data_IF_531955711340
#
_entry.id   IF_531955711340
#
_cell.length_a   1.000
_cell.length_b   1.000
_cell.length_c   1.000
_cell.angle_alpha   90.00
_cell.angle_beta   90.00
_cell.angle_gamma   90.00
#
_symmetry.space_group_name_H-M   'P 1'
#
loop_
_entity.id
_entity.type
_entity.pdbx_description
1 polymer ?
#
# COMPACT_ATOMS: atom_id res chain seq x y z
N UNK A 1 -12.42 -18.43 -17.67
CA UNK A 1 -12.40 -17.75 -15.84
C UNK A 1 -11.34 -17.04 -15.48
N UNK A 2 -11.30 -16.22 -15.46
CA UNK A 2 -10.03 -15.18 -14.75
C UNK A 2 -10.21 -15.88 -13.92
N UNK A 3 -9.02 -16.28 -13.25
CA UNK A 3 -8.45 -17.26 -12.04
C UNK A 3 -8.39 -15.70 -10.63
N UNK A 4 -9.53 -14.93 -10.10
CA UNK A 4 -9.21 -14.39 -8.95
C UNK A 4 -8.09 -15.33 -8.18
N UNK A 5 -7.25 -14.68 -8.19
CA UNK A 5 -6.45 -14.85 -6.94
C UNK A 5 -6.51 -13.86 -5.77
N UNK A 6 -7.80 -14.54 -4.92
CA UNK A 6 -7.54 -14.18 -3.43
C UNK A 6 -6.65 -13.96 -2.86
N UNK A 7 -6.29 -12.70 -1.96
CA UNK A 7 -5.06 -12.61 -1.04
C UNK A 7 -5.53 -13.67 -0.04
N UNK A 8 -4.76 -14.42 -0.07
CA UNK A 8 -4.47 -16.11 1.50
C UNK A 8 -5.08 -15.07 2.76
N UNK A 9 -6.12 -14.82 3.19
CA UNK A 9 -6.41 -14.43 4.00
C UNK A 9 -5.24 -14.93 5.40
N UNK A 10 -4.72 -13.77 5.82
CA UNK A 10 -3.46 -14.00 6.99
C UNK A 10 -4.02 -13.35 8.00
N UNK A 11 -4.11 -14.17 8.91
CA UNK A 11 -4.28 -13.68 10.04
C UNK A 11 -3.28 -12.84 10.62
N UNK A 12 -3.34 -11.47 11.08
CA UNK A 12 -2.03 -11.01 11.51
C UNK A 12 -0.88 -11.71 12.75
N UNK A 13 -0.01 -11.73 12.84
CA UNK A 13 0.75 -12.59 13.38
C UNK A 13 0.02 -13.21 14.80
N UNK A 14 -0.18 -11.81 15.19
CA UNK A 14 -1.14 -11.70 16.90
C UNK A 14 -2.14 -12.83 17.03
N UNK A 15 -2.59 -12.69 15.80
CA UNK A 15 -4.00 -13.14 15.98
C UNK A 15 -3.99 -14.61 15.60
N UNK A 16 -2.89 -15.10 15.11
CA UNK A 16 -2.48 -16.35 14.70
C UNK A 16 -2.30 -17.25 15.80
N UNK A 17 -1.44 -16.33 16.80
CA UNK A 17 -0.58 -16.81 17.74
C UNK A 17 -1.81 -16.47 19.35
N UNK A 18 -2.58 -15.91 19.51
CA UNK A 18 -3.90 -15.83 20.41
C UNK A 18 -4.58 -16.92 19.74
N UNK A 19 -4.88 -17.23 19.05
CA UNK A 19 -5.87 -18.31 18.68
C UNK A 19 -5.43 -19.42 18.60
N UNK A 20 -4.36 -19.74 18.13
CA UNK A 20 -3.35 -21.26 18.63
C UNK A 20 -3.17 -21.25 20.21
N UNK A 21 -2.92 -20.37 20.89
CA UNK A 21 -2.45 -20.75 22.40
C UNK A 21 -4.23 -20.81 22.88
N UNK A 22 -5.17 -20.33 22.65
CA UNK A 22 -6.74 -20.41 22.74
C UNK A 22 -7.23 -21.96 22.41
N UNK A 23 -6.27 -22.68 21.35
CA UNK A 23 -6.89 -23.99 20.88
C UNK A 23 -5.62 -24.64 21.39
N UNK A 24 -4.53 -24.40 21.93
CA UNK A 24 -3.91 -25.12 22.96
C UNK A 24 -4.57 -25.22 24.50
N UNK A 25 -4.81 -24.32 24.74
CA UNK A 25 -5.53 -24.18 26.37
C UNK A 25 -6.33 -24.85 26.23
N UNK A 26 -7.52 -24.80 24.96
CA UNK A 26 -8.80 -25.80 25.18
C UNK A 26 -8.48 -26.98 25.18
N UNK A 27 -7.28 -27.26 23.91
CA UNK A 27 -7.18 -29.16 24.35
C UNK A 27 -6.36 -29.78 25.19
N UNK A 28 -5.52 -28.36 26.12
CA UNK A 28 -5.29 -29.18 27.55
C UNK A 28 -5.97 -29.14 28.50
N UNK A 29 -7.88 -28.57 28.52
CA UNK A 29 -8.69 -28.81 29.43
C UNK A 29 -9.16 -30.27 29.38
N UNK A 30 -9.23 -30.21 27.64
CA UNK A 30 -10.36 -31.15 27.32
C UNK A 30 -9.75 -32.82 27.76
N UNK A 31 -8.08 -32.61 27.56
CA UNK A 31 -7.13 -34.28 27.91
C UNK A 31 -7.40 -34.22 29.45
N UNK A 32 -7.44 -33.34 30.32
CA UNK A 32 -6.88 -33.04 31.68
C UNK A 32 -8.14 -33.89 32.00
N UNK A 33 -9.40 -33.16 31.74
CA UNK A 33 -10.47 -33.16 32.25
C UNK A 33 -11.17 -34.88 32.08
N UNK A 34 -10.49 -35.46 30.67
CA UNK A 34 -10.68 -36.77 30.50
C UNK A 34 -10.14 -37.90 31.29
N UNK A 35 -8.62 -37.69 31.37
CA UNK A 35 -7.73 -38.35 31.87
C UNK A 35 -8.07 -38.11 33.73
N UNK A 36 -8.57 -37.29 34.55
CA UNK A 36 -8.93 -36.63 35.41
C UNK A 36 -10.04 -38.26 36.61
N UNK A 37 -11.04 -37.86 35.37
CA UNK A 37 -12.17 -39.07 35.38
C UNK A 37 -11.84 -40.18 35.33
N UNK A 38 -10.50 -40.74 34.96
CA UNK A 38 -10.12 -42.03 34.88
C UNK A 38 -9.37 -42.26 35.88
N UNK A 39 -9.14 -41.57 37.00
CA UNK A 39 -8.18 -42.05 37.51
C UNK A 39 -6.81 -41.98 37.94
N UNK A 40 -6.28 -41.62 36.66
CA UNK A 40 -4.82 -41.54 36.56
C UNK A 40 -4.17 -40.44 37.69
N UNK A 41 -2.68 -41.04 38.01
CA UNK A 41 -1.84 -40.55 39.23
C UNK A 41 -1.37 -38.91 38.30
N UNK A 42 -1.42 -38.93 37.52
CA UNK A 42 -0.40 -37.52 37.07
C UNK A 42 -1.20 -37.00 35.40
N UNK A 43 -2.62 -37.10 35.31
CA UNK A 43 -3.25 -36.17 34.31
C UNK A 43 -2.56 -35.19 33.96
N UNK A 44 -1.90 -33.77 34.23
CA UNK A 44 -1.48 -33.06 33.82
C UNK A 44 -0.33 -33.06 33.39
N UNK A 45 0.42 -34.16 33.41
CA UNK A 45 1.87 -33.88 32.79
C UNK A 45 1.16 -34.54 31.02
N UNK A 46 0.54 -35.54 31.02
CA UNK A 46 -0.15 -36.13 29.83
C UNK A 46 -0.68 -34.99 29.18
N UNK A 47 -1.35 -34.17 29.76
CA UNK A 47 -2.07 -33.26 28.73
C UNK A 47 -1.01 -32.02 28.78
N UNK A 48 -0.07 -31.73 29.34
CA UNK A 48 0.86 -30.73 29.28
C UNK A 48 1.65 -30.97 27.84
N UNK A 49 1.95 -32.53 27.96
CA UNK A 49 2.62 -32.92 26.77
C UNK A 49 1.97 -32.90 25.25
N UNK A 50 0.78 -33.37 25.67
CA UNK A 50 -0.04 -33.08 24.42
C UNK A 50 -0.22 -31.50 23.81
N UNK A 51 -0.60 -30.60 24.75
CA UNK A 51 -0.95 -29.56 24.41
C UNK A 51 0.90 -28.28 24.29
N UNK A 52 1.80 -29.11 24.52
CA UNK A 52 3.32 -28.75 24.21
C UNK A 52 3.28 -29.10 23.00
N UNK A 53 2.84 -30.19 21.99
CA UNK A 53 3.32 -30.86 20.60
C UNK A 53 1.87 -29.98 19.89
N UNK A 54 0.86 -29.78 20.30
CA UNK A 54 0.01 -28.79 19.42
C UNK A 54 0.71 -27.39 19.31
N UNK A 55 1.24 -26.91 20.18
CA UNK A 55 1.86 -25.69 19.95
C UNK A 55 2.70 -25.93 19.49
N UNK A 56 3.69 -26.40 19.26
CA UNK A 56 4.66 -26.95 18.33
C UNK A 56 4.19 -27.31 16.84
N UNK A 57 3.28 -27.91 16.55
CA UNK A 57 2.72 -28.60 15.25
C UNK A 57 2.46 -26.80 14.85
N UNK A 58 1.68 -25.88 15.40
CA UNK A 58 1.37 -24.94 15.18
C UNK A 58 2.20 -23.51 14.37
N UNK A 59 3.61 -23.89 15.22
CA UNK A 59 4.74 -23.26 14.56
C UNK A 59 4.78 -23.43 13.32
N UNK A 60 5.05 -24.66 13.34
CA UNK A 60 5.50 -25.50 12.06
C UNK A 60 4.77 -25.36 10.94
N UNK A 61 3.26 -25.32 10.91
CA UNK A 61 2.16 -25.15 10.18
C UNK A 61 2.37 -23.90 9.45
N UNK A 62 2.43 -23.21 10.20
CA UNK A 62 2.74 -21.57 10.14
C UNK A 62 3.70 -21.34 9.08
N UNK A 63 5.27 -21.97 9.78
CA UNK A 63 6.50 -21.51 8.97
C UNK A 63 6.12 -22.61 7.21
N UNK A 64 5.96 -23.27 7.31
CA UNK A 64 5.39 -24.25 6.23
C UNK A 64 4.59 -23.78 4.92
N UNK A 65 3.26 -23.07 5.76
CA UNK A 65 2.99 -21.97 5.08
C UNK A 65 3.41 -20.80 4.47
N UNK A 66 4.08 -20.07 5.20
CA UNK A 66 4.59 -18.75 5.17
C UNK A 66 5.52 -19.24 3.62
N UNK A 67 6.70 -20.31 3.97
CA UNK A 67 7.51 -20.97 2.80
C UNK A 67 6.93 -20.98 1.64
N UNK A 68 5.73 -21.85 1.64
CA UNK A 68 4.96 -21.92 0.16
C UNK A 68 4.45 -21.02 -0.25
N UNK A 69 3.92 -20.08 1.00
CA UNK A 69 3.31 -18.34 0.02
C UNK A 69 4.66 -17.55 -0.38
N UNK A 70 5.21 -17.44 0.07
CA UNK A 70 6.92 -16.74 -0.40
C UNK A 70 6.68 -17.62 -1.35
N UNK A 71 7.48 -18.81 -1.56
CA UNK A 71 7.87 -19.67 -2.77
C UNK A 71 6.88 -19.66 -4.14
N UNK A 72 5.66 -19.25 -4.11
CA UNK A 72 4.76 -18.93 -5.13
C UNK A 72 4.74 -17.32 -5.47
N UNK A 73 4.79 -16.40 -4.32
CA UNK A 73 5.36 -15.24 -5.02
C UNK A 73 6.33 -15.15 -5.82
N UNK A 74 7.66 -15.90 -5.22
CA UNK A 74 8.84 -15.29 -5.73
C UNK A 74 8.82 -16.39 -7.26
N UNK A 75 7.75 -17.17 -7.53
CA UNK A 75 7.78 -18.15 -8.91
C UNK A 75 7.02 -17.19 -9.80
N UNK A 76 5.67 -16.39 -9.58
CA UNK A 76 5.47 -15.28 -10.12
C UNK A 76 6.08 -14.12 -10.86
N UNK A 77 6.79 -14.11 -9.40
CA UNK A 77 8.01 -12.74 -9.93
C UNK A 77 8.89 -13.05 -10.94
N UNK A 78 9.45 -14.60 -10.74
CA UNK A 78 10.40 -15.15 -11.29
C UNK A 78 9.88 -15.07 -12.86
N UNK A 79 8.68 -15.68 -13.10
CA UNK A 79 7.96 -16.02 -14.23
C UNK A 79 7.59 -14.55 -14.76
N UNK A 80 7.38 -13.56 -14.19
CA UNK A 80 7.08 -11.87 -14.86
C UNK A 80 8.37 -11.89 -15.44
N UNK A 81 10.01 -11.85 -14.33
CA UNK A 81 10.91 -11.62 -14.94
C UNK A 81 11.71 -11.69 -15.95
N UNK A 82 11.32 -13.24 -16.13
CA UNK A 82 11.32 -13.77 -17.17
C UNK A 82 10.69 -13.39 -18.29
N UNK A 83 9.23 -13.58 -18.17
CA UNK A 83 8.77 -12.94 -19.78
C UNK A 83 8.95 -11.62 -19.89
N UNK A 84 9.32 -10.85 -18.97
CA UNK A 84 9.36 -9.28 -18.83
C UNK A 84 10.63 -8.84 -19.72
N UNK A 85 12.02 -9.56 -18.99
CA UNK A 85 13.14 -9.82 -19.76
C UNK A 85 13.11 -10.20 -21.42
N UNK A 86 12.67 -11.44 -20.98
CA UNK A 86 12.53 -12.17 -22.67
C UNK A 86 12.00 -11.15 -23.06
N UNK A 87 10.55 -10.09 -22.97
CA UNK A 87 10.09 -8.92 -23.53
C UNK A 87 10.47 -8.09 -23.39
N UNK A 88 12.19 -7.94 -24.02
CA UNK A 88 12.77 -6.72 -24.77
C UNK A 88 11.45 -6.62 -25.60
N UNK A 89 10.78 -5.70 -25.63
CA UNK A 89 10.47 -4.50 -27.11
C UNK A 89 12.02 -4.11 -27.44
N UNK A 90 11.93 -5.05 -28.84
CA UNK A 90 13.42 -4.92 -28.86
C UNK A 90 14.34 -4.07 -28.06
N UNK A 91 16.08 -4.27 -27.54
CA UNK A 91 16.39 -3.30 -26.58
C UNK A 91 17.10 -2.83 -28.31
N UNK A 92 16.89 -3.69 -29.50
CA UNK A 92 16.86 -2.74 -30.51
C UNK A 92 15.68 -2.05 -31.30
N UNK A 93 14.64 -1.81 -30.69
CA UNK A 93 13.95 -0.63 -30.87
C UNK A 93 14.98 0.78 -30.66
N UNK A 94 16.42 0.56 -31.23
CA UNK A 94 16.64 2.05 -31.32
C UNK A 94 16.13 2.94 -32.07
N UNK A 95 16.15 4.84 -31.31
CA UNK A 95 15.40 5.62 -31.54
C UNK A 95 15.36 5.35 -33.61
N UNK A 96 16.25 4.90 -34.08
CA UNK A 96 16.32 5.01 -35.63
C UNK A 96 15.14 3.91 -36.07
N UNK A 97 14.42 3.17 -35.10
CA UNK A 97 13.40 1.80 -35.34
C UNK A 97 11.96 2.92 -35.35
N UNK A 98 11.76 3.76 -35.25
CA UNK A 98 10.37 4.62 -34.86
C UNK A 98 10.84 5.56 -36.40
N UNK A 99 11.78 5.80 -36.82
CA UNK A 99 11.67 7.20 -37.95
C UNK A 99 10.80 6.52 -39.02
N UNK A 100 10.33 5.30 -38.89
CA UNK A 100 9.35 4.69 -39.77
C UNK A 100 8.53 3.90 -39.67
N UNK A 101 7.41 4.20 -38.87
CA UNK A 101 5.95 3.24 -38.11
C UNK A 101 5.65 2.85 -39.12
N UNK A 102 5.77 1.59 -40.42
CA UNK A 102 4.65 1.40 -41.35
C UNK A 102 3.51 1.38 -40.56
N UNK A 103 2.39 1.01 -41.36
CA UNK A 103 0.94 0.20 -40.89
C UNK A 103 0.94 -0.64 -40.46
N UNK A 104 2.00 -1.96 -41.17
CA UNK A 104 1.93 -3.07 -40.31
C UNK A 104 2.82 -2.82 -39.18
N UNK A 105 4.12 -2.62 -38.93
CA UNK A 105 4.80 -2.67 -37.89
C UNK A 105 3.86 -1.67 -36.60
N UNK A 106 3.02 -0.53 -37.04
CA UNK A 106 2.03 -0.37 -36.06
C UNK A 106 1.36 -0.86 -35.51
N UNK A 107 0.44 -1.29 -36.26
CA UNK A 107 -0.76 -3.00 -35.97
C UNK A 107 -0.19 -3.60 -34.64
N UNK A 108 1.11 -4.47 -35.61
CA UNK A 108 1.95 -5.21 -34.28
C UNK A 108 2.24 -4.69 -33.02
N UNK A 109 2.70 -3.53 -33.31
CA UNK A 109 2.90 -3.06 -31.90
C UNK A 109 1.95 -3.09 -30.74
N UNK A 110 0.83 -2.10 -31.51
CA UNK A 110 -0.35 -2.21 -30.57
C UNK A 110 -0.74 -3.56 -30.15
N UNK A 111 -1.00 -4.74 -31.01
CA UNK A 111 -1.42 -5.80 -30.74
C UNK A 111 -0.68 -6.64 -29.30
N UNK A 112 0.73 -6.33 -29.72
CA UNK A 112 1.83 -6.55 -28.23
C UNK A 112 1.30 -5.82 -27.15
N UNK A 113 1.47 -4.76 -27.32
CA UNK A 113 1.05 -3.86 -26.05
C UNK A 113 -0.42 -4.75 -25.57
N UNK A 114 -1.49 -4.83 -26.41
CA UNK A 114 -2.89 -5.58 -25.79
C UNK A 114 -2.33 -6.39 -25.64
N UNK A 115 -1.98 -7.56 -25.11
CA UNK A 115 -1.22 -8.79 -25.27
C UNK A 115 -0.85 -8.92 -23.60
N UNK A 116 0.17 -7.88 -23.74
CA UNK A 116 0.90 -7.45 -22.85
C UNK A 116 0.06 -6.81 -21.61
N UNK A 117 -0.87 -6.11 -21.74
CA UNK A 117 -2.26 -5.71 -20.78
C UNK A 117 -2.91 -6.68 -20.84
N UNK A 118 -3.46 -7.92 -21.48
CA UNK A 118 -4.00 -8.47 -20.67
C UNK A 118 -3.52 -9.28 -19.55
N UNK A 119 -2.69 -10.17 -19.76
CA UNK A 119 -1.36 -10.92 -19.28
C UNK A 119 -1.56 -10.34 -17.91
N UNK A 120 -0.84 -8.96 -17.64
CA UNK A 120 -0.59 -8.28 -16.20
C UNK A 120 -2.26 -7.88 -15.48
N UNK A 121 -3.08 -7.62 -16.24
CA UNK A 121 -5.12 -7.80 -15.90
C UNK A 121 -5.10 -8.82 -15.42
N UNK A 122 -4.68 -10.34 -15.91
CA UNK A 122 -5.00 -11.35 -15.44
C UNK A 122 -4.19 -11.72 -13.93
N UNK A 123 -2.89 -11.23 -13.74
CA UNK A 123 -2.17 -10.68 -12.33
C UNK A 123 -3.01 -10.35 -11.01
N UNK A 124 -3.28 -9.10 -11.88
CA UNK A 124 -4.49 -8.05 -10.52
C UNK A 124 -3.83 -7.23 -10.31
N UNK A 125 -3.04 -8.06 -8.83
CA UNK A 125 -2.26 -7.11 -7.95
C UNK A 125 -0.80 -6.80 -7.73
N UNK A 126 -0.07 -7.18 -9.03
CA UNK A 126 1.02 -6.58 -9.32
C UNK A 126 1.55 -5.62 -9.97
N UNK A 127 1.91 -4.29 -9.52
CA UNK A 127 2.14 -3.02 -9.29
C UNK A 127 3.04 -3.15 -10.75
N UNK A 128 4.46 -3.97 -10.27
CA UNK A 128 5.71 -3.79 -11.38
C UNK A 128 5.15 -4.08 -13.14
N UNK A 129 4.08 -4.83 -13.05
CA UNK A 129 3.77 -5.40 -14.39
C UNK A 129 3.08 -3.65 -15.03
N UNK A 130 1.77 -3.50 -13.97
CA UNK A 130 1.12 -2.51 -14.56
C UNK A 130 2.30 -1.29 -15.09
N UNK A 131 3.31 -0.88 -14.36
CA UNK A 131 4.44 0.18 -14.12
C UNK A 131 5.18 -0.23 -15.55
N UNK A 132 5.39 -1.17 -15.91
CA UNK A 132 6.08 -1.71 -17.10
C UNK A 132 5.58 -1.75 -18.44
N UNK A 133 3.86 -2.08 -18.40
CA UNK A 133 3.25 -1.76 -19.67
C UNK A 133 2.67 -0.59 -19.83
N UNK A 134 2.53 0.45 -18.29
CA UNK A 134 2.55 1.98 -18.62
C UNK A 134 3.70 2.63 -19.39
N UNK A 135 5.37 2.18 -18.99
CA UNK A 135 6.36 2.87 -19.48
C UNK A 135 6.56 2.32 -21.24
N UNK A 136 6.16 1.10 -21.42
CA UNK A 136 5.57 0.73 -22.70
C UNK A 136 4.86 1.27 -23.43
N UNK A 137 3.88 1.81 -22.91
CA UNK A 137 2.62 2.85 -23.60
C UNK A 137 3.15 4.01 -23.94
N UNK A 138 3.61 4.53 -23.06
CA UNK A 138 4.58 6.10 -22.83
C UNK A 138 5.15 6.06 -23.81
N UNK A 139 6.08 5.59 -23.86
CA UNK A 139 7.20 5.01 -25.47
C UNK A 139 6.74 5.02 -26.45
N UNK A 140 5.37 4.44 -26.81
CA UNK A 140 4.74 4.25 -27.83
C UNK A 140 3.58 5.74 -28.44
N UNK A 141 3.42 6.10 -27.50
CA UNK A 141 2.50 7.36 -27.76
C UNK A 141 3.42 8.73 -28.15
N UNK A 142 4.95 8.74 -26.96
CA UNK A 142 5.68 9.78 -27.52
C UNK A 142 6.16 9.58 -28.74
N UNK A 143 5.73 8.12 -29.56
CA UNK A 143 6.41 8.44 -30.85
C UNK A 143 5.37 8.18 -31.90
N UNK A 144 4.18 8.19 -31.69
CA UNK A 144 2.92 7.96 -32.09
C UNK A 144 3.09 9.94 -32.44
N UNK A 145 2.37 10.28 -31.08
CA UNK A 145 2.86 12.00 -31.64
C UNK A 145 3.60 12.44 -32.56
N UNK A 146 4.95 12.79 -32.14
CA UNK A 146 5.67 12.58 -33.29
C UNK A 146 5.51 12.35 -35.11
N UNK A 147 5.15 11.26 -34.96
CA UNK A 147 4.97 10.58 -36.27
C UNK A 147 3.86 11.09 -36.78
N UNK A 148 2.44 12.07 -36.25
CA UNK A 148 1.43 12.12 -36.12
C UNK A 148 1.81 13.59 -37.00
N UNK A 149 2.53 14.35 -36.37
CA UNK A 149 3.34 16.20 -36.73
C UNK A 149 3.68 15.87 -38.05
N UNK A 150 4.50 14.43 -38.64
CA UNK A 150 5.12 14.95 -40.02
C UNK A 150 4.19 14.07 -40.79
N UNK A 151 3.51 13.33 -40.84
CA UNK A 151 2.58 12.55 -41.53
C UNK A 151 1.69 13.34 -42.52
N UNK A 152 1.62 12.92 -43.95
CA UNK A 152 1.03 14.17 -44.43
C UNK A 152 -0.65 14.05 -44.60
N UNK A 153 -1.46 15.17 -44.92
CA UNK A 153 -2.91 14.02 -44.89
C UNK A 153 -3.59 14.07 -45.94
N UNK A 154 -3.94 12.85 -45.63
CA UNK A 154 -4.56 11.85 -47.06
C UNK A 154 -3.73 10.21 -46.99
N UNK A 155 -2.71 10.55 -46.21
CA UNK A 155 -1.50 9.20 -45.94
C UNK A 155 -2.57 8.19 -45.01
N UNK A 156 -2.31 6.73 -45.86
CA UNK A 156 -2.98 5.64 -44.85
C UNK A 156 -2.62 4.79 -43.99
N UNK A 157 -1.80 5.76 -43.79
CA UNK A 157 -0.86 5.29 -42.00
C UNK A 157 -1.39 6.19 -40.83
N UNK A 158 -2.30 7.40 -41.54
CA UNK A 158 -2.59 8.06 -40.55
C UNK A 158 -4.29 7.87 -39.91
N UNK A 159 -4.68 7.09 -40.11
CA UNK A 159 -5.82 6.32 -39.86
C UNK A 159 -5.50 5.24 -38.63
N UNK A 160 -4.56 4.13 -39.04
CA UNK A 160 -3.90 3.23 -38.43
C UNK A 160 -2.95 3.87 -37.08
N UNK A 161 -2.41 4.91 -37.12
CA UNK A 161 -1.40 5.83 -36.02
C UNK A 161 -2.71 6.53 -34.96
N UNK A 162 -3.99 7.28 -35.70
CA UNK A 162 -5.00 7.74 -34.54
C UNK A 162 -5.49 6.98 -33.65
N UNK A 163 -5.75 5.58 -34.55
CA UNK A 163 -6.45 4.59 -33.88
C UNK A 163 -5.87 3.90 -32.57
N UNK A 164 -3.92 3.27 -32.89
CA UNK A 164 -3.42 3.03 -32.23
C UNK A 164 -3.18 3.40 -30.88
N UNK A 165 -2.87 5.14 -31.04
CA UNK A 165 -3.03 6.46 -29.93
C UNK A 165 -3.55 6.11 -29.07
N UNK A 166 -4.72 6.28 -29.55
CA UNK A 166 -6.48 5.94 -28.76
C UNK A 166 -6.28 4.81 -28.20
N UNK A 167 -6.05 3.94 -28.61
CA UNK A 167 -6.22 2.49 -27.53
C UNK A 167 -5.13 2.02 -27.16
N UNK A 168 -3.84 2.63 -26.98
CA UNK A 168 -2.66 2.72 -26.52
C UNK A 168 -2.73 3.71 -24.82
N UNK A 169 -3.47 4.76 -25.26
CA UNK A 169 -3.83 5.99 -24.45
C UNK A 169 -4.72 5.44 -23.29
N UNK A 170 -6.07 4.54 -23.74
CA UNK A 170 -6.69 3.77 -22.83
C UNK A 170 -5.73 2.49 -22.01
N UNK A 171 -5.00 2.05 -22.36
CA UNK A 171 -4.25 1.23 -21.47
C UNK A 171 -3.47 2.06 -20.97
N UNK A 172 -2.50 2.76 -21.37
CA UNK A 172 -1.64 3.88 -20.59
C UNK A 172 -2.31 4.10 -19.47
N UNK A 173 -3.59 5.15 -19.50
CA UNK A 173 -4.54 5.74 -18.47
C UNK A 173 -4.58 3.98 -17.46
N UNK A 174 -5.21 3.29 -18.02
CA UNK A 174 -5.56 1.97 -17.54
C UNK A 174 -4.26 1.81 -16.12
N UNK A 175 -3.56 1.16 -16.80
CA UNK A 175 -2.21 0.72 -16.10
C UNK A 175 -1.54 1.70 -15.27
N UNK A 176 -1.43 3.12 -15.17
CA UNK A 176 -0.73 4.11 -14.71
C UNK A 176 -1.77 4.21 -12.98
N UNK A 177 -2.89 4.28 -13.28
CA UNK A 177 -3.79 4.31 -12.51
C UNK A 177 -4.08 3.40 -11.72
N UNK A 178 -3.71 1.85 -11.78
CA UNK A 178 -3.73 0.52 -11.09
C UNK A 178 -2.32 0.34 -10.38
N UNK A 179 -0.88 0.90 -11.44
CA UNK A 179 0.04 0.66 -10.51
C UNK A 179 0.07 2.23 -9.04
N UNK A 180 -0.45 3.29 -9.42
CA UNK A 180 -0.43 3.68 -8.58
C UNK A 180 -1.72 3.57 -7.00
N UNK A 181 -2.50 3.00 -7.80
CA UNK A 181 -3.48 2.60 -6.48
C UNK A 181 -2.83 1.20 -6.00
N UNK A 182 -2.26 0.19 -6.29
CA UNK A 182 -1.48 -0.67 -5.55
C UNK A 182 -0.44 -0.60 -5.21
N UNK A 183 0.63 0.28 -5.68
CA UNK A 183 1.54 0.65 -4.53
C UNK A 183 1.22 1.83 -3.49
N UNK A 184 0.07 2.91 -3.57
CA UNK A 184 -0.31 3.60 -2.42
C UNK A 184 -0.69 3.01 -1.45
N UNK A 185 -1.63 2.14 -1.98
CA UNK A 185 -2.31 0.84 -0.95
C UNK A 185 -1.40 0.08 -0.14
N UNK A 186 -0.56 -0.71 -0.63
CA UNK A 186 0.68 -1.51 -0.11
C UNK A 186 1.72 -0.65 1.11
N UNK A 187 1.83 0.83 0.29
CA UNK A 187 2.89 1.84 1.34
C UNK A 187 1.61 2.17 2.87
N UNK A 188 0.36 2.71 1.99
CA UNK A 188 -0.47 3.28 3.32
C UNK A 188 -0.65 2.15 4.75
N UNK A 189 -0.30 0.79 3.92
CA UNK A 189 -0.40 -0.54 4.82
C UNK A 189 0.65 -0.84 5.38
N UNK A 190 1.72 -0.70 5.11
CA UNK A 190 3.06 -0.92 5.53
C UNK A 190 3.07 0.41 6.73
N UNK A 191 2.73 1.92 5.96
CA UNK A 191 2.90 2.40 7.24
C UNK A 191 2.12 2.51 8.27
N UNK A 192 0.63 2.16 8.33
CA UNK A 192 -0.13 1.95 9.41
C UNK A 192 0.63 0.61 9.91
N UNK A 193 1.75 -0.16 10.10
CA UNK A 193 1.80 -1.28 10.49
C UNK A 193 3.22 -0.88 11.62
N UNK A 194 3.94 0.44 11.01
CA UNK A 194 4.83 0.66 11.81
C UNK A 194 4.83 1.08 13.10
N UNK A 195 5.77 1.16 13.71
CA UNK A 195 5.55 1.50 15.22
C UNK A 195 6.23 3.10 15.44
N UNK A 196 7.25 3.66 14.72
CA UNK A 196 7.73 4.50 14.72
C UNK A 196 7.02 5.94 13.77
N UNK A 197 6.92 6.96 14.52
CA UNK A 197 6.32 7.78 13.94
C UNK A 197 7.27 7.99 12.90
N UNK A 198 8.41 8.22 12.53
CA UNK A 198 9.79 8.58 11.46
C UNK A 198 8.78 7.48 10.42
N UNK A 199 9.31 6.05 10.35
CA UNK A 199 8.98 5.13 9.45
C UNK A 199 7.75 5.47 8.54
N UNK A 200 6.60 5.48 9.67
CA UNK A 200 5.23 6.15 9.24
C UNK A 200 5.02 7.09 8.09
N UNK A 201 5.46 8.29 8.89
CA UNK A 201 6.01 9.31 8.14
C UNK A 201 6.60 8.83 6.36
N UNK A 202 7.60 8.23 6.51
CA UNK A 202 8.45 8.44 5.72
C UNK A 202 8.03 7.49 4.52
N UNK A 203 7.20 6.54 4.82
CA UNK A 203 6.54 5.72 3.84
C UNK A 203 5.14 6.65 3.39
N UNK A 204 4.46 7.03 4.14
CA UNK A 204 3.46 7.57 3.91
C UNK A 204 3.65 8.71 2.49
N UNK A 205 4.34 9.16 2.68
CA UNK A 205 5.44 10.03 1.84
C UNK A 205 5.34 9.88 0.44
N UNK A 206 6.21 8.52 0.80
CA UNK A 206 6.69 7.52 -0.53
C UNK A 206 5.45 7.47 -1.10
N UNK A 207 4.34 6.92 -0.49
CA UNK A 207 2.80 6.67 -1.19
C UNK A 207 2.35 7.75 -1.88
N UNK A 208 2.67 9.10 -1.13
CA UNK A 208 2.22 10.52 -1.87
C UNK A 208 2.83 10.28 -3.09
N UNK A 209 4.16 10.15 -2.61
CA UNK A 209 5.03 10.78 -4.57
C UNK A 209 4.48 10.41 -5.06
N UNK A 210 4.17 8.66 -4.86
CA UNK A 210 3.61 7.72 -6.15
C UNK A 210 2.61 8.19 -6.55
N UNK A 211 1.43 8.81 -6.15
CA UNK A 211 -0.08 9.41 -6.17
C UNK A 211 0.52 11.21 -7.61
N UNK A 212 1.40 11.47 -6.74
CA UNK A 212 1.76 12.73 -7.58
C UNK A 212 2.76 12.51 -8.67
N UNK A 213 3.23 11.07 -8.81
CA UNK A 213 3.68 11.29 -10.11
C UNK A 213 2.93 10.87 -10.87
N UNK A 214 1.45 9.95 -10.85
CA UNK A 214 0.58 9.75 -11.43
C UNK A 214 0.07 10.81 -12.12
N UNK A 215 -0.30 11.96 -11.02
CA UNK A 215 -0.71 13.00 -11.57
C UNK A 215 -0.34 13.97 -12.26
N UNK A 216 0.88 13.95 -12.52
CA UNK A 216 1.57 14.50 -13.85
C UNK A 216 1.23 14.27 -14.99
N UNK A 217 0.95 13.06 -14.99
CA UNK A 217 0.40 12.36 -16.54
C UNK A 217 -0.71 12.48 -16.64
N UNK A 218 -2.38 12.27 -15.79
CA UNK A 218 -3.58 12.86 -15.44
C UNK A 218 -3.97 13.43 -14.15
N UNK A 219 -3.91 14.79 -14.42
CA UNK A 219 -3.92 15.78 -12.73
C UNK A 219 -5.43 16.03 -12.79
N UNK A 220 -6.28 15.79 -13.81
CA UNK A 220 -7.90 15.80 -13.43
C UNK A 220 -8.59 14.65 -12.80
N UNK A 221 -7.60 13.67 -13.17
CA UNK A 221 -7.99 11.83 -12.31
C UNK A 221 -8.57 12.09 -11.48
N UNK A 222 -9.74 12.23 -11.14
CA UNK A 222 -10.79 11.69 -9.72
C UNK A 222 -10.19 11.08 -8.49
N UNK A 223 -9.85 9.94 -9.09
CA UNK A 223 -9.48 8.52 -8.34
C UNK A 223 -7.95 9.39 -7.45
N UNK A 224 -7.42 9.99 -8.76
CA UNK A 224 -5.76 10.24 -8.13
C UNK A 224 -6.10 11.54 -7.00
N UNK A 225 -6.37 12.13 -7.08
CA UNK A 225 -6.75 13.81 -6.55
C UNK A 225 -7.35 13.58 -4.96
N UNK A 226 -8.48 12.62 -5.29
CA UNK A 226 -9.15 11.53 -3.71
C UNK A 226 -8.15 11.12 -3.10
N UNK A 227 -7.07 9.93 -3.76
CA UNK A 227 -6.07 8.98 -3.16
C UNK A 227 -4.98 10.39 -2.92
N UNK A 228 -4.55 11.35 -3.15
CA UNK A 228 -3.59 12.43 -2.74
C UNK A 228 -4.11 13.03 -1.45
N UNK A 229 -5.62 13.45 -1.62
CA UNK A 229 -6.06 14.08 -0.58
C UNK A 229 -6.33 13.26 0.71
N UNK A 230 -6.44 12.17 0.53
CA UNK A 230 -5.97 10.97 1.53
C UNK A 230 -5.39 10.88 2.22
N UNK A 231 -4.38 10.88 1.77
CA UNK A 231 -2.71 10.46 2.09
C UNK A 231 -2.08 11.59 2.78
N UNK A 232 -2.34 13.11 2.34
CA UNK A 232 -1.97 14.24 2.77
C UNK A 232 -3.21 14.11 4.34
N UNK A 233 -4.37 14.05 4.25
CA UNK A 233 -4.99 13.95 5.74
C UNK A 233 -4.42 12.73 6.54
N UNK A 234 -3.55 11.69 5.66
CA UNK A 234 -3.40 10.70 6.51
C UNK A 234 -1.98 10.72 7.43
N UNK A 235 -1.13 11.81 6.51
CA UNK A 235 0.34 12.15 7.05
C UNK A 235 0.27 13.44 8.22
N UNK A 236 -0.98 14.34 7.66
CA UNK A 236 -1.52 15.12 8.64
C UNK A 236 -1.66 14.68 10.04
N UNK A 237 -2.87 13.61 10.27
CA UNK A 237 -3.26 12.61 11.10
C UNK A 237 -2.00 11.90 12.07
N UNK A 238 -0.57 11.54 11.06
CA UNK A 238 0.52 10.81 11.97
C UNK A 238 1.22 11.81 13.18
N UNK A 239 1.17 13.55 11.99
CA UNK A 239 1.55 14.58 12.60
C UNK A 239 1.30 14.87 13.75
N UNK A 240 -0.20 15.02 13.77
CA UNK A 240 -1.25 15.67 14.74
C UNK A 240 -1.08 14.84 16.13
N UNK A 241 -1.24 12.97 16.00
CA UNK A 241 -0.97 12.77 16.51
C UNK A 241 0.42 12.47 17.23
N UNK A 242 1.24 12.10 16.78
CA UNK A 242 2.71 12.78 16.94
C UNK A 242 3.10 13.98 18.18
N UNK A 243 2.24 15.35 18.25
CA UNK A 243 2.62 16.29 18.88
C UNK A 243 1.64 16.31 20.34
N UNK A 244 0.35 15.91 20.13
CA UNK A 244 0.11 15.58 21.03
C UNK A 244 0.44 14.07 22.27
N UNK A 245 0.33 13.52 21.45
CA UNK A 245 1.57 12.24 22.63
C UNK A 245 2.62 13.23 23.66
N UNK A 246 3.43 14.05 22.45
CA UNK A 246 4.51 14.76 23.27
C UNK A 246 4.09 15.64 23.91
N UNK A 247 3.10 16.20 24.03
CA UNK A 247 2.21 17.50 24.77
C UNK A 247 2.38 16.36 26.22
N UNK A 248 1.41 15.40 26.02
CA UNK A 248 0.66 14.63 27.07
C UNK A 248 1.90 14.21 27.74
N UNK A 249 2.86 13.62 27.06
CA UNK A 249 4.07 13.44 27.87
C UNK A 249 4.77 14.35 28.61
N UNK A 250 5.08 15.81 27.67
CA UNK A 250 5.33 16.26 28.76
C UNK A 250 4.47 17.35 29.77
N UNK A 251 3.29 17.07 30.34
CA UNK A 251 2.35 17.07 30.73
C UNK A 251 2.65 16.69 32.20
N UNK A 252 2.55 15.05 31.72
CA UNK A 252 2.68 14.02 32.83
C UNK A 252 4.27 14.59 33.38
N UNK A 253 4.89 14.90 33.02
CA UNK A 253 6.30 14.97 33.75
C UNK A 253 6.41 16.62 34.50
N UNK A 254 5.38 17.45 34.21
CA UNK A 254 5.14 18.50 35.12
C UNK A 254 5.51 19.81 33.95
N UNK A 255 5.86 19.42 32.67
CA UNK A 255 6.45 20.40 31.92
C UNK A 255 5.40 21.17 31.13
N UNK A 256 4.45 21.53 32.28
CA UNK A 256 3.24 22.38 31.19
C UNK A 256 3.43 23.17 29.90
N UNK A 257 4.47 24.21 30.15
CA UNK A 257 4.87 25.49 29.49
C UNK A 257 5.67 24.78 27.67
N UNK A 258 6.76 23.82 28.31
CA UNK A 258 6.71 22.85 26.83
C UNK A 258 5.40 22.43 26.51
N UNK A 259 4.72 21.53 27.12
CA UNK A 259 3.41 21.02 26.96
C UNK A 259 2.38 21.70 26.14
N UNK A 260 2.31 23.12 26.77
CA UNK A 260 1.20 23.79 25.77
C UNK A 260 2.03 24.18 24.33
N UNK A 261 3.13 24.33 24.46
CA UNK A 261 3.53 24.50 23.06
C UNK A 261 3.63 23.87 22.03
N UNK A 262 3.69 22.50 22.58
CA UNK A 262 3.37 21.28 21.34
C UNK A 262 1.96 21.13 20.77
N UNK A 263 0.82 21.27 21.87
CA UNK A 263 -0.24 21.39 21.46
C UNK A 263 -0.63 22.44 20.17
N UNK A 264 0.25 23.50 20.60
CA UNK A 264 0.13 24.77 19.66
C UNK A 264 0.70 24.24 18.38
N UNK A 265 1.58 23.17 18.19
CA UNK A 265 2.29 22.99 17.17
C UNK A 265 1.29 22.04 16.44
N UNK A 266 0.43 20.95 17.53
CA UNK A 266 -0.35 20.06 16.93
C UNK A 266 -1.86 21.41 16.09
N UNK A 267 -2.24 22.12 17.00
CA UNK A 267 -3.12 23.42 15.94
C UNK A 267 -2.86 23.65 14.64
N UNK A 268 -1.14 24.04 14.96
CA UNK A 268 -0.74 24.97 13.65
C UNK A 268 -0.84 23.51 12.23
N UNK A 269 -0.60 21.99 12.70
CA UNK A 269 -0.58 21.05 11.62
C UNK A 269 -2.44 21.10 11.06
N UNK A 270 -2.89 21.42 11.85
CA UNK A 270 -4.53 20.84 12.55
C UNK A 270 -5.66 22.43 11.11
N UNK A 271 -4.74 23.62 11.39
CA UNK A 271 -5.14 24.48 10.64
C UNK A 271 -4.95 24.32 8.91
N UNK A 272 -3.77 23.88 9.00
CA UNK A 272 -3.15 24.03 7.35
C UNK A 272 -3.77 22.80 6.98
N UNK A 273 -4.09 21.95 7.29
CA UNK A 273 -4.96 20.75 6.48
C UNK A 273 -6.13 20.73 6.28
N UNK A 274 -6.93 20.17 5.10
CA UNK A 274 -7.99 19.90 4.78
C UNK A 274 -9.14 18.44 5.07
N UNK A 275 -9.12 19.03 6.01
CA UNK A 275 -9.40 17.72 7.17
C UNK A 275 -11.26 17.89 7.23
N UNK A 276 -11.81 16.77 7.28
CA UNK A 276 -12.98 17.33 7.52
C UNK A 276 -13.57 18.13 8.04
N UNK A 277 -13.95 19.07 8.24
CA UNK A 277 -14.56 20.11 9.16
C UNK A 277 -14.67 19.98 10.38
N UNK A 278 -15.67 18.90 10.68
CA UNK A 278 -16.67 18.27 11.98
C UNK A 278 -15.61 17.78 13.20
N UNK A 279 -14.41 16.48 12.65
CA UNK A 279 -13.22 16.18 13.34
C UNK A 279 -12.24 17.23 13.95
N UNK A 280 -11.96 18.05 12.86
CA UNK A 280 -10.86 19.22 13.09
C UNK A 280 -11.59 19.74 14.16
N UNK A 281 -12.98 20.48 14.44
CA UNK A 281 -13.14 20.96 15.13
C UNK A 281 -13.21 20.30 16.34
N UNK A 282 -13.52 19.39 16.57
CA UNK A 282 -13.50 18.49 17.73
C UNK A 282 -12.19 18.26 17.85
N UNK A 283 -11.30 18.00 17.77
CA UNK A 283 -9.91 17.64 18.00
C UNK A 283 -9.35 19.25 18.37
N UNK A 284 -9.78 20.22 17.67
CA UNK A 284 -8.77 21.53 18.11
C UNK A 284 -9.55 22.04 19.26
N UNK A 285 -11.14 22.36 19.35
CA UNK A 285 -11.60 22.14 20.67
C UNK A 285 -10.96 21.40 21.73
N UNK A 286 -10.41 19.78 21.87
CA UNK A 286 -9.94 19.53 22.98
C UNK A 286 -8.86 20.05 23.09
N UNK A 287 -8.12 19.97 22.90
CA UNK A 287 -6.70 20.62 22.22
C UNK A 287 -6.76 22.25 22.93
N UNK A 288 -7.67 22.86 22.95
CA UNK A 288 -8.03 24.05 23.68
C UNK A 288 -8.03 23.87 24.73
N UNK A 289 -9.34 23.37 25.38
CA UNK A 289 -9.18 22.70 26.55
C UNK A 289 -8.10 22.37 27.49
N UNK A 290 -7.32 21.49 26.96
CA UNK A 290 -6.32 20.97 27.47
C UNK A 290 -5.05 22.24 27.50
N UNK A 291 -5.18 22.77 26.61
CA UNK A 291 -4.56 24.46 27.05
C UNK A 291 -4.54 25.19 28.43
N UNK A 292 -5.80 25.43 28.03
CA UNK A 292 -6.40 25.89 29.32
C UNK A 292 -6.48 25.16 30.98
N UNK A 293 -6.62 23.82 30.67
CA UNK A 293 -6.27 23.30 32.00
C UNK A 293 -5.01 23.17 32.38
N UNK A 294 -3.83 22.95 31.12
CA UNK A 294 -2.69 23.21 31.53
C UNK A 294 -2.13 25.04 32.45
N UNK A 295 -2.58 25.75 31.79
CA UNK A 295 -2.16 27.22 31.87
C UNK A 295 -2.80 26.90 33.80
N UNK A 296 -3.97 26.92 34.31
CA UNK A 296 -4.07 26.95 35.80
C UNK A 296 -3.30 26.11 36.59
N UNK A 297 -2.82 25.06 35.92
CA UNK A 297 -1.90 24.18 36.52
C UNK A 297 -0.80 24.43 36.75
N UNK A 298 -0.12 25.42 35.50
CA UNK A 298 0.88 26.68 35.41
C UNK A 298 1.21 27.54 36.89
N UNK A 299 0.17 28.29 36.94
CA UNK A 299 -0.39 29.22 38.28
C UNK A 299 -0.18 28.61 39.24
N UNK A 300 -1.14 27.54 39.31
CA UNK A 300 -1.00 27.03 41.06
C UNK A 300 -0.01 26.62 41.72
N UNK A 301 1.17 25.91 40.74
CA UNK A 301 2.47 25.54 41.02
C UNK A 301 3.31 26.25 41.09
N UNK A 302 3.22 27.60 40.82
CA UNK A 302 4.37 28.84 41.06
C UNK A 302 3.80 29.34 42.44
N UNK A 303 2.37 29.14 43.00
CA UNK A 303 1.62 30.20 44.40
C UNK A 303 2.40 28.56 45.23
N UNK A 304 3.21 27.61 45.29
CA UNK A 304 3.33 26.55 46.16
C UNK A 304 4.90 26.71 45.78
#
# INVERSE_FOLDING_TARGET
MPVHYRRPFWLPASNYYILAASVTAAFFFLVWGILHEGDEETPFIVAGIGASLVLGSAVVIREIFLRKARHRYLLVERKLDYNVKNFSLPSKLSNNDFDKLTLEKNAAIVKEIQKKSETVRGLGNFSNGHLEVFEICNKYLSVAEKQLETVRVGSPRLAGLRRGREIVGELHRYHLLSWAEIEARELTQKARNYVTVSEKLNTAQEALNIVESALQFYPQEARLTESEMALKNFIASIKISHWIEQAERSAFKGNYKRAISLYRDALFFLDREDLKNEDREAIADKINVEIESLRQLSVNKKLL
#
